data_IF_635020850653
#
_entry.id   IF_635020850653
#
_cell.length_a   1.000
_cell.length_b   1.000
_cell.length_c   1.000
_cell.angle_alpha   90.00
_cell.angle_beta   90.00
_cell.angle_gamma   90.00
#
_symmetry.space_group_name_H-M   'P 1'
#
loop_
_entity.id
_entity.type
_entity.pdbx_description
1 polymer ?
#
# COMPACT_ATOMS: atom_id res chain seq x y z
N UNK A 1 -1.43 -30.97 -30.06
CA UNK A 1 -0.08 -30.72 -28.63
C UNK A 1 -0.46 -29.59 -28.03
N UNK A 2 -1.06 -29.69 -26.56
CA UNK A 2 -1.14 -28.76 -25.93
C UNK A 2 0.04 -27.64 -25.46
N UNK A 3 -0.20 -26.49 -25.99
CA UNK A 3 0.96 -25.30 -26.09
C UNK A 3 1.69 -25.16 -24.28
N UNK A 4 2.61 -25.90 -24.83
CA UNK A 4 3.55 -26.02 -23.57
C UNK A 4 4.21 -24.55 -23.00
N UNK A 5 4.12 -23.37 -23.64
CA UNK A 5 4.89 -22.01 -23.33
C UNK A 5 4.21 -21.10 -24.37
N UNK A 6 4.02 -19.67 -23.79
CA UNK A 6 3.43 -18.63 -24.28
C UNK A 6 4.47 -17.49 -24.50
N UNK A 7 4.90 -16.97 -25.33
CA UNK A 7 6.38 -15.78 -25.91
C UNK A 7 5.63 -14.67 -26.41
N UNK A 8 6.01 -13.72 -25.57
CA UNK A 8 5.58 -12.07 -25.86
C UNK A 8 6.66 -11.32 -26.15
N UNK A 9 7.12 -10.54 -27.07
CA UNK A 9 8.44 -9.57 -26.72
C UNK A 9 9.25 -9.74 -25.51
N UNK A 10 9.62 -11.31 -25.37
CA UNK A 10 10.94 -11.85 -24.98
C UNK A 10 10.05 -11.61 -23.30
N UNK A 11 8.87 -11.59 -22.94
CA UNK A 11 8.18 -12.45 -21.74
C UNK A 11 7.78 -13.95 -22.16
N UNK A 12 8.00 -14.53 -21.17
CA UNK A 12 7.87 -16.20 -21.93
C UNK A 12 7.13 -16.48 -20.40
N UNK A 13 5.51 -17.55 -20.65
CA UNK A 13 5.14 -18.07 -19.66
C UNK A 13 4.97 -19.35 -20.05
N UNK A 14 5.48 -20.35 -19.15
CA UNK A 14 4.94 -21.93 -19.49
C UNK A 14 3.80 -22.46 -18.25
N UNK A 15 3.47 -23.44 -18.67
CA UNK A 15 1.51 -24.24 -17.81
C UNK A 15 2.44 -23.89 -16.17
N UNK A 16 2.94 -24.38 -15.96
CA UNK A 16 3.67 -23.67 -14.61
C UNK A 16 3.37 -22.36 -13.83
N UNK A 17 3.96 -21.56 -14.84
CA UNK A 17 3.53 -19.84 -14.65
C UNK A 17 2.35 -19.77 -14.70
N UNK A 18 1.50 -20.12 -15.64
CA UNK A 18 -0.05 -20.62 -15.65
C UNK A 18 -0.88 -20.83 -14.84
N UNK A 19 0.03 -21.90 -14.10
CA UNK A 19 -0.87 -22.19 -12.60
C UNK A 19 -0.76 -21.37 -11.83
N UNK A 20 0.08 -20.49 -11.87
CA UNK A 20 -0.43 -19.22 -10.36
C UNK A 20 -1.79 -18.70 -10.62
N UNK A 21 -2.07 -18.33 -12.35
CA UNK A 21 -3.22 -18.21 -12.50
C UNK A 21 -4.86 -18.73 -11.29
N UNK A 22 -4.41 -19.55 -11.14
CA UNK A 22 -5.86 -19.84 -9.56
C UNK A 22 -5.76 -19.66 -8.50
N UNK A 23 -7.37 -19.40 -8.43
CA UNK A 23 -7.57 -19.41 -6.82
C UNK A 23 -6.50 -19.09 -5.84
N UNK A 24 -6.36 -18.50 -5.01
CA UNK A 24 -5.13 -18.66 -3.59
C UNK A 24 -3.74 -18.57 -4.23
N UNK A 25 -3.51 -18.69 -5.40
CA UNK A 25 -1.93 -18.22 -6.06
C UNK A 25 -1.22 -16.78 -6.52
N UNK A 26 -0.25 -16.77 -5.66
CA UNK A 26 0.58 -15.21 -5.45
C UNK A 26 1.32 -15.22 -7.12
N UNK A 27 0.28 -14.55 -7.94
CA UNK A 27 1.38 -13.88 -9.08
C UNK A 27 3.14 -13.86 -8.93
N UNK A 28 3.50 -13.99 -10.29
CA UNK A 28 5.57 -14.52 -10.34
C UNK A 28 5.55 -13.42 -11.05
N UNK A 29 7.09 -13.30 -11.14
CA UNK A 29 7.60 -12.29 -11.72
C UNK A 29 7.44 -12.84 -13.14
N UNK A 30 7.28 -13.98 -14.19
CA UNK A 30 6.99 -14.05 -15.52
C UNK A 30 5.50 -13.74 -15.72
N UNK A 31 4.45 -13.88 -14.88
CA UNK A 31 3.13 -13.42 -15.60
C UNK A 31 3.50 -11.88 -15.28
N UNK A 32 3.50 -11.25 -14.22
CA UNK A 32 3.98 -9.73 -14.43
C UNK A 32 4.73 -8.87 -15.42
N UNK A 33 5.62 -9.47 -15.77
CA UNK A 33 6.77 -9.24 -17.32
C UNK A 33 5.65 -9.48 -18.29
N UNK A 34 5.14 -10.63 -18.55
CA UNK A 34 4.04 -11.08 -19.72
C UNK A 34 3.29 -10.02 -20.12
N UNK A 35 2.16 -10.24 -18.66
CA UNK A 35 0.78 -8.94 -19.21
C UNK A 35 1.46 -7.68 -19.21
N UNK A 36 2.59 -7.18 -18.29
CA UNK A 36 2.47 -5.52 -18.73
C UNK A 36 3.07 -5.36 -19.65
N UNK A 37 4.01 -6.08 -20.60
CA UNK A 37 4.33 -6.35 -21.82
C UNK A 37 3.32 -6.23 -23.16
N UNK A 38 2.15 -7.04 -22.66
CA UNK A 38 1.08 -7.28 -23.62
C UNK A 38 0.02 -5.95 -23.27
N UNK A 39 -0.12 -5.48 -22.11
CA UNK A 39 -1.16 -4.16 -22.15
C UNK A 39 0.11 -3.08 -22.66
N UNK A 40 1.20 -3.19 -22.44
CA UNK A 40 1.93 -1.75 -23.66
C UNK A 40 1.85 -1.89 -24.81
N UNK A 41 1.41 -3.33 -25.60
CA UNK A 41 0.88 -2.82 -26.97
C UNK A 41 -0.26 -2.98 -27.11
N UNK A 42 -1.17 -3.33 -26.57
CA UNK A 42 -2.88 -3.21 -26.41
C UNK A 42 -3.71 -2.59 -26.09
N UNK A 43 -3.01 -1.73 -24.74
CA UNK A 43 -4.29 -0.39 -24.22
C UNK A 43 -4.10 0.54 -25.19
N UNK A 44 -5.12 1.31 -25.22
CA UNK A 44 -5.22 2.54 -25.59
C UNK A 44 -4.70 3.34 -24.80
N UNK A 45 -3.59 4.13 -25.00
CA UNK A 45 -2.36 5.18 -24.42
C UNK A 45 -3.13 7.12 -24.63
N UNK A 46 -3.84 6.57 -24.16
CA UNK A 46 -4.76 7.83 -23.41
C UNK A 46 -5.17 9.06 -24.68
N UNK A 47 -4.87 8.42 -26.24
CA UNK A 47 -5.11 9.30 -26.97
C UNK A 47 -3.43 9.50 -27.96
N UNK A 48 -2.52 8.78 -27.07
CA UNK A 48 -0.67 9.03 -28.00
C UNK A 48 -0.56 7.28 -28.68
N UNK A 49 0.60 8.22 -29.49
CA UNK A 49 0.92 6.58 -30.40
C UNK A 49 1.92 5.78 -29.66
N UNK A 50 2.41 6.06 -28.11
CA UNK A 50 3.15 5.35 -27.60
C UNK A 50 2.96 5.47 -25.93
N UNK A 51 3.41 4.15 -25.22
CA UNK A 51 2.65 4.12 -24.03
C UNK A 51 3.37 5.28 -22.78
N UNK A 52 2.60 5.77 -22.23
CA UNK A 52 3.06 6.65 -21.16
C UNK A 52 4.01 6.16 -20.15
N UNK A 53 3.94 4.94 -19.58
CA UNK A 53 4.45 4.36 -18.76
C UNK A 53 5.27 3.43 -19.69
N UNK A 54 6.50 3.20 -19.06
CA UNK A 54 7.74 2.51 -19.32
C UNK A 54 8.16 1.56 -17.77
N UNK A 55 8.42 0.31 -18.23
CA UNK A 55 8.36 -0.79 -17.23
C UNK A 55 9.89 -1.63 -17.79
N UNK A 56 10.53 -1.93 -16.47
CA UNK A 56 12.04 -2.45 -16.37
C UNK A 56 12.04 -3.82 -16.35
N UNK A 57 10.40 -4.30 -15.65
CA UNK A 57 10.79 -5.59 -15.20
C UNK A 57 10.45 -6.05 -14.14
N UNK A 58 9.86 -7.45 -13.48
CA UNK A 58 9.67 -7.58 -12.00
C UNK A 58 10.77 -7.88 -11.21
N UNK A 59 11.90 -8.22 -11.45
CA UNK A 59 13.44 -8.23 -11.13
C UNK A 59 14.19 -7.12 -10.74
N UNK A 60 14.22 -6.05 -11.47
CA UNK A 60 14.23 -4.70 -11.20
C UNK A 60 14.96 -4.13 -10.03
N UNK A 61 14.24 -4.38 -9.19
CA UNK A 61 14.59 -3.50 -7.94
C UNK A 61 15.28 -4.81 -7.05
N UNK A 62 15.12 -6.02 -7.09
CA UNK A 62 16.10 -6.99 -6.70
C UNK A 62 17.32 -6.72 -6.88
N UNK A 63 17.33 -6.68 -8.66
CA UNK A 63 18.39 -6.38 -8.91
C UNK A 63 19.78 -4.95 -8.40
N UNK A 64 18.66 -4.36 -8.60
CA UNK A 64 18.71 -3.08 -8.05
C UNK A 64 19.83 -2.70 -6.86
N UNK A 65 19.37 -3.93 -6.01
CA UNK A 65 19.80 -3.80 -4.65
C UNK A 65 20.76 -4.75 -4.05
N UNK A 66 20.96 -5.25 -5.29
CA UNK A 66 21.86 -6.96 -5.13
C UNK A 66 23.29 -6.31 -4.86
N UNK A 67 24.19 -7.27 -4.61
CA UNK A 67 25.90 -7.19 -4.45
C UNK A 67 25.93 -6.24 -3.49
N UNK A 68 25.05 -6.20 -2.48
CA UNK A 68 25.49 -5.53 -1.60
C UNK A 68 25.29 -3.75 -1.62
N UNK A 69 24.82 -3.13 -2.53
CA UNK A 69 24.47 -1.88 -2.67
C UNK A 69 23.72 -1.19 -2.16
N UNK A 70 24.65 -0.14 -1.32
CA UNK A 70 23.52 0.70 -0.18
C UNK A 70 22.79 1.97 -0.52
N UNK A 71 22.66 2.08 -2.21
CA UNK A 71 22.40 3.27 -2.45
C UNK A 71 21.91 2.66 -4.04
N UNK A 72 20.80 3.67 -4.79
CA UNK A 72 20.33 3.10 -5.84
C UNK A 72 21.79 3.67 -7.06
N UNK A 73 22.57 4.42 -6.78
CA UNK A 73 23.65 5.05 -7.63
C UNK A 73 25.00 3.94 -7.68
N UNK A 74 24.99 3.14 -6.45
CA UNK A 74 25.83 2.07 -6.43
C UNK A 74 25.49 0.93 -6.80
N UNK A 75 23.50 0.64 -6.83
CA UNK A 75 23.12 -0.62 -7.65
C UNK A 75 23.14 0.03 -8.81
N UNK A 76 23.22 0.96 -9.54
CA UNK A 76 23.30 1.19 -10.89
C UNK A 76 23.73 0.68 -11.57
N UNK A 77 24.86 0.09 -11.21
CA UNK A 77 26.00 -0.96 -12.16
C UNK A 77 25.52 -2.25 -12.34
N UNK A 78 24.44 -2.80 -11.40
CA UNK A 78 23.70 -4.06 -11.33
C UNK A 78 22.68 -4.22 -12.49
N UNK A 79 22.26 -2.71 -13.35
CA UNK A 79 21.49 -2.86 -13.71
C UNK A 79 21.91 -1.60 -14.62
N UNK A 80 22.98 -1.28 -15.31
CA UNK A 80 23.19 -0.45 -15.86
C UNK A 80 22.55 -0.32 -17.43
N UNK A 81 22.63 -1.46 -18.19
CA UNK A 81 21.91 -1.87 -19.58
C UNK A 81 20.18 -1.82 -19.64
N UNK A 82 19.69 -1.91 -18.18
CA UNK A 82 18.54 -2.40 -17.86
C UNK A 82 17.19 -1.18 -18.87
N UNK A 83 17.58 -0.04 -18.60
CA UNK A 83 16.74 0.85 -19.32
C UNK A 83 16.37 0.87 -20.86
N UNK A 84 18.24 0.84 -20.72
CA UNK A 84 18.58 0.89 -22.65
C UNK A 84 17.55 -0.63 -23.39
N UNK A 85 18.00 -1.61 -22.47
CA UNK A 85 17.55 -3.20 -22.86
C UNK A 85 15.79 -2.83 -23.23
N UNK A 86 14.97 -2.78 -21.83
CA UNK A 86 13.78 -2.68 -21.69
C UNK A 86 12.94 -1.70 -22.25
N UNK A 87 13.25 -0.40 -22.07
CA UNK A 87 12.41 0.87 -22.74
C UNK A 87 12.95 1.53 -23.65
N UNK A 88 14.34 1.29 -23.65
CA UNK A 88 15.12 2.13 -24.89
C UNK A 88 15.94 3.24 -24.58
N UNK A 89 15.85 3.15 -23.23
CA UNK A 89 16.12 4.63 -22.54
C UNK A 89 14.79 5.06 -21.10
N UNK A 90 15.29 5.55 -20.24
CA UNK A 90 14.41 6.09 -19.26
C UNK A 90 13.53 7.51 -19.00
N UNK A 91 14.72 7.93 -20.03
CA UNK A 91 14.04 9.84 -20.27
C UNK A 91 13.60 10.01 -22.08
N UNK A 92 13.03 9.30 -22.07
CA UNK A 92 12.54 9.24 -23.41
C UNK A 92 11.08 10.61 -23.27
N UNK A 93 10.72 11.40 -24.24
CA UNK A 93 9.84 12.53 -24.16
C UNK A 93 8.70 11.73 -24.02
N UNK A 94 8.33 10.28 -24.53
CA UNK A 94 7.35 9.69 -24.54
C UNK A 94 6.22 9.20 -22.74
N UNK A 95 7.73 9.21 -22.27
CA UNK A 95 7.51 8.45 -20.63
C UNK A 95 6.97 9.39 -19.98
N UNK A 96 6.17 9.97 -18.88
CA UNK A 96 5.65 10.11 -17.92
C UNK A 96 5.73 9.43 -16.72
N UNK A 97 6.50 8.17 -16.60
CA UNK A 97 6.04 7.60 -15.54
C UNK A 97 6.67 6.02 -16.13
N UNK A 98 7.39 5.46 -14.97
CA UNK A 98 7.60 3.93 -15.10
C UNK A 98 7.60 3.18 -13.86
N UNK A 99 6.71 1.72 -13.77
CA UNK A 99 6.51 1.07 -13.21
C UNK A 99 7.58 0.06 -12.83
N UNK A 100 7.80 -0.36 -11.53
CA UNK A 100 8.78 -0.83 -10.64
C UNK A 100 7.97 -1.55 -9.60
N UNK A 101 7.66 -3.18 -9.87
CA UNK A 101 6.93 -3.85 -8.89
C UNK A 101 8.13 -4.52 -7.56
N UNK A 102 7.59 -4.53 -6.93
CA UNK A 102 8.15 -4.61 -5.37
C UNK A 102 7.78 -5.86 -5.08
N UNK A 103 8.92 -7.14 -5.09
CA UNK A 103 8.70 -8.46 -3.97
C UNK A 103 9.09 -8.16 -2.72
N UNK A 104 8.52 -7.95 -1.41
CA UNK A 104 8.72 -7.61 -0.45
C UNK A 104 8.65 -9.03 0.65
N UNK A 105 9.55 -9.61 1.03
CA UNK A 105 9.88 -10.85 1.79
C UNK A 105 9.31 -10.76 3.10
N UNK A 106 8.32 -11.07 3.31
CA UNK A 106 7.13 -10.84 4.73
C UNK A 106 8.13 -11.76 5.83
N UNK A 107 7.99 -10.81 6.93
CA UNK A 107 8.31 -11.58 8.21
C UNK A 107 7.33 -11.17 9.54
N UNK A 108 7.22 -12.41 10.09
CA UNK A 108 6.22 -12.15 11.38
C UNK A 108 7.18 -12.08 12.80
N UNK A 109 6.32 -11.64 13.71
CA UNK A 109 6.92 -10.90 14.81
C UNK A 109 8.46 -11.90 15.40
N UNK A 110 8.43 -12.96 14.94
CA UNK A 110 9.19 -13.58 15.41
C UNK A 110 10.87 -13.92 14.21
N UNK A 111 10.43 -13.04 13.43
CA UNK A 111 11.65 -12.82 12.81
C UNK A 111 11.37 -14.12 11.52
N UNK A 112 10.36 -14.92 11.39
CA UNK A 112 10.38 -15.87 10.29
C UNK A 112 9.46 -15.81 9.08
N UNK A 113 9.65 -16.70 7.98
CA UNK A 113 9.46 -16.23 6.32
C UNK A 113 7.57 -16.31 6.69
N UNK A 114 6.84 -15.04 6.66
CA UNK A 114 5.60 -14.58 6.37
C UNK A 114 4.73 -14.98 5.15
N UNK A 115 5.93 -15.18 3.74
CA UNK A 115 5.29 -15.14 2.57
C UNK A 115 6.20 -14.04 2.11
N UNK A 116 5.02 -13.52 0.87
CA UNK A 116 5.84 -12.87 -0.33
C UNK A 116 4.60 -11.52 -0.28
N UNK A 117 4.93 -10.45 -0.50
CA UNK A 117 3.94 -9.10 -0.78
C UNK A 117 4.57 -7.93 -2.10
N UNK A 118 3.38 -8.41 -3.10
CA UNK A 118 3.75 -7.44 -4.50
C UNK A 118 3.17 -6.24 -4.06
N UNK A 119 3.55 -5.14 -3.66
CA UNK A 119 2.90 -4.00 -4.84
C UNK A 119 4.18 -2.97 -5.66
N UNK A 120 3.36 -1.71 -5.97
CA UNK A 120 3.45 -1.13 -7.17
C UNK A 120 4.48 0.10 -6.76
N UNK A 121 5.76 0.14 -7.13
CA UNK A 121 6.34 1.66 -7.08
C UNK A 121 6.23 2.21 -8.39
N UNK A 122 5.38 3.37 -8.28
CA UNK A 122 5.08 4.10 -9.88
C UNK A 122 5.87 5.08 -9.75
N UNK A 123 7.17 5.67 -10.50
CA UNK A 123 7.90 6.52 -10.40
C UNK A 123 7.70 7.51 -11.63
N UNK A 124 7.15 8.84 -10.92
CA UNK A 124 6.25 9.90 -11.92
C UNK A 124 7.27 11.05 -12.12
N UNK A 125 7.27 11.41 -13.07
CA UNK A 125 7.70 12.23 -13.71
C UNK A 125 9.24 12.14 -13.90
N UNK A 126 9.82 11.10 -14.13
CA UNK A 126 11.44 10.89 -13.90
C UNK A 126 12.31 11.91 -14.75
N UNK A 127 11.73 12.72 -15.24
CA UNK A 127 12.79 13.77 -16.14
C UNK A 127 12.87 15.32 -14.74
N UNK A 128 11.76 15.12 -14.29
CA UNK A 128 11.80 16.37 -13.20
C UNK A 128 12.82 16.84 -12.37
N UNK A 129 13.49 15.86 -12.13
CA UNK A 129 14.67 15.97 -10.98
C UNK A 129 15.64 16.74 -11.64
N UNK A 130 15.98 16.46 -13.11
CA UNK A 130 17.10 17.37 -13.42
C UNK A 130 16.46 18.93 -13.99
N UNK A 131 15.02 19.01 -14.14
CA UNK A 131 14.68 20.37 -14.59
C UNK A 131 13.95 21.26 -13.53
N UNK A 132 14.30 20.56 -12.24
CA UNK A 132 13.82 21.02 -10.95
C UNK A 132 11.71 21.15 -10.93
N UNK A 133 11.58 20.28 -11.55
CA UNK A 133 10.21 19.82 -11.41
C UNK A 133 9.61 19.00 -10.45
N UNK A 134 8.53 18.35 -9.97
CA UNK A 134 8.79 17.37 -9.21
C UNK A 134 8.59 16.06 -9.76
N UNK A 135 9.65 15.20 -9.04
CA UNK A 135 9.64 13.35 -9.19
C UNK A 135 8.94 12.77 -7.74
N UNK A 136 7.86 12.27 -8.19
CA UNK A 136 7.78 10.91 -6.99
C UNK A 136 7.91 9.33 -7.31
N UNK A 137 7.87 9.19 -6.19
CA UNK A 137 7.69 7.65 -6.13
C UNK A 137 6.29 6.94 -5.76
N UNK A 138 5.32 6.95 -6.22
CA UNK A 138 3.92 6.42 -5.76
C UNK A 138 4.12 5.68 -5.34
N UNK A 139 3.78 4.59 -4.03
CA UNK A 139 3.20 3.61 -3.42
C UNK A 139 2.12 2.73 -3.68
N UNK A 140 1.39 1.95 -4.90
CA UNK A 140 0.48 1.66 -4.54
C UNK A 140 0.59 0.07 -4.22
N UNK A 141 0.06 0.08 -2.69
CA UNK A 141 -0.12 -0.65 -1.92
C UNK A 141 -1.45 -1.60 -1.37
N UNK A 142 -1.93 -2.65 -2.41
CA UNK A 142 -3.24 -2.99 -1.74
C UNK A 142 -3.01 -3.48 -0.31
N UNK A 143 -1.65 -4.23 0.13
CA UNK A 143 -2.11 -4.59 1.74
C UNK A 143 -1.12 -4.09 2.83
N UNK A 144 -1.50 -2.39 2.79
CA UNK A 144 -1.40 -1.83 3.46
C UNK A 144 -1.32 -1.71 4.85
N UNK A 145 0.23 -2.24 5.36
CA UNK A 145 0.28 -2.09 6.96
C UNK A 145 1.00 -0.92 7.53
N UNK A 146 -0.21 -0.57 8.47
CA UNK A 146 0.24 0.14 9.44
C UNK A 146 -0.01 0.49 10.98
N UNK A 147 0.49 0.76 11.76
CA UNK A 147 0.25 0.78 13.16
C UNK A 147 0.86 1.76 14.15
N UNK A 148 -0.08 1.92 15.08
CA UNK A 148 -0.03 3.18 15.64
C UNK A 148 -0.43 2.86 17.28
N UNK A 149 0.44 2.86 17.73
CA UNK A 149 0.66 3.24 19.19
C UNK A 149 0.36 4.51 19.82
N UNK A 150 -0.70 4.28 20.74
CA UNK A 150 -0.98 5.66 21.32
C UNK A 150 -0.49 5.79 22.96
N UNK A 151 0.03 6.59 23.16
CA UNK A 151 0.85 7.30 24.35
C UNK A 151 0.48 8.92 24.07
N UNK A 152 -0.60 9.08 25.42
CA UNK A 152 -1.46 8.02 26.04
C UNK A 152 -2.45 7.06 25.27
N UNK A 153 -3.20 6.48 26.21
CA UNK A 153 -4.19 5.33 25.39
C UNK A 153 -5.44 6.25 25.22
N UNK A 154 -5.97 6.06 23.94
CA UNK A 154 -7.42 6.65 23.96
C UNK A 154 -8.45 6.12 24.96
N UNK A 155 -9.16 6.72 25.43
CA UNK A 155 -10.02 6.72 26.77
C UNK A 155 -11.57 6.67 26.33
N UNK A 156 -12.48 5.88 26.40
CA UNK A 156 -13.62 6.08 26.49
C UNK A 156 -14.70 5.22 28.12
N UNK A 157 -15.61 6.31 28.19
CA UNK A 157 -16.37 5.58 29.31
C UNK A 157 -17.91 5.14 28.92
N UNK A 158 -18.63 4.24 29.96
CA UNK A 158 -20.28 4.09 29.85
C UNK A 158 -20.68 4.92 30.29
N UNK A 159 -21.90 5.74 28.88
CA UNK A 159 -22.66 6.73 29.64
C UNK A 159 -23.31 6.58 30.76
N UNK A 160 -23.18 7.56 31.77
CA UNK A 160 -23.51 7.66 33.88
C UNK A 160 -22.63 7.04 34.39
N UNK A 161 -21.54 6.24 33.91
CA UNK A 161 -20.74 5.82 35.09
C UNK A 161 -20.06 6.07 35.90
N UNK A 162 -19.64 7.43 35.71
CA UNK A 162 -18.47 9.06 36.02
C UNK A 162 -17.22 7.66 36.82
N UNK A 163 -16.70 7.33 35.34
CA UNK A 163 -15.47 6.30 35.26
C UNK A 163 -15.16 5.23 35.47
N UNK A 164 -16.57 4.40 36.25
CA UNK A 164 -16.35 3.33 36.78
C UNK A 164 -16.48 2.10 35.54
N UNK A 165 -16.52 2.49 34.74
CA UNK A 165 -16.85 1.56 33.59
C UNK A 165 -15.64 2.32 32.20
N UNK A 166 -14.88 1.85 32.29
CA UNK A 166 -13.77 2.21 31.62
C UNK A 166 -13.27 1.62 30.14
N UNK A 167 -12.95 2.19 28.86
CA UNK A 167 -12.51 1.23 27.56
C UNK A 167 -11.11 2.27 27.39
N UNK A 168 -9.90 1.60 27.51
CA UNK A 168 -8.69 1.93 27.11
C UNK A 168 -8.70 1.17 25.87
N UNK A 169 -7.87 2.17 24.55
CA UNK A 169 -7.39 1.69 23.16
C UNK A 169 -6.09 2.13 23.26
N UNK A 170 -5.25 1.31 23.30
CA UNK A 170 -3.73 1.38 22.97
C UNK A 170 -2.95 1.27 21.83
N UNK A 171 -3.45 0.43 21.12
CA UNK A 171 -2.93 0.27 20.02
C UNK A 171 -3.89 -0.14 18.58
N UNK A 172 -3.80 0.65 17.83
CA UNK A 172 -4.09 0.36 16.08
C UNK A 172 -3.14 -0.32 15.76
N UNK A 173 -3.84 -1.12 14.51
CA UNK A 173 -3.13 -1.49 13.57
C UNK A 173 -4.25 -1.78 12.26
N UNK A 174 -3.60 -2.09 11.27
CA UNK A 174 -4.10 -1.66 9.84
C UNK A 174 -3.55 -3.25 9.35
N UNK A 175 -3.59 -4.66 9.02
CA UNK A 175 -3.18 -5.04 8.06
C UNK A 175 -4.24 -5.44 6.34
N UNK A 176 -3.88 -4.92 5.70
CA UNK A 176 -4.61 -4.51 4.41
C UNK A 176 -6.23 -4.59 4.60
N UNK A 177 -7.31 -5.29 5.04
CA UNK A 177 -8.26 -4.84 4.84
C UNK A 177 -8.54 -5.10 6.39
N UNK A 178 -7.65 -6.06 7.16
CA UNK A 178 -8.15 -6.25 8.67
C UNK A 178 -7.51 -4.58 9.10
N UNK A 179 -8.64 -4.19 10.27
CA UNK A 179 -8.41 -3.36 11.67
C UNK A 179 -8.42 -4.09 12.66
N UNK A 180 -7.29 -3.96 13.73
CA UNK A 180 -6.99 -4.63 14.78
C UNK A 180 -6.93 -3.74 15.98
N UNK A 181 -7.98 -3.90 16.87
CA UNK A 181 -7.66 -2.76 17.79
C UNK A 181 -7.11 -3.60 19.28
N UNK A 182 -6.76 -3.06 20.18
CA UNK A 182 -5.54 -3.20 20.98
C UNK A 182 -6.58 -2.43 22.05
N UNK A 183 -7.27 -3.54 23.05
CA UNK A 183 -8.15 -2.40 24.34
C UNK A 183 -7.94 -3.14 25.63
N UNK A 184 -8.09 -2.76 26.74
CA UNK A 184 -8.74 -3.03 28.05
C UNK A 184 -9.98 -2.04 28.76
N UNK A 185 -10.84 -2.80 28.71
CA UNK A 185 -11.93 -2.58 29.64
C UNK A 185 -12.41 -2.82 31.00
N UNK A 186 -12.72 -2.05 31.89
CA UNK A 186 -13.20 -2.41 33.58
C UNK A 186 -14.36 -1.81 33.75
N UNK A 187 -15.06 -2.51 34.41
CA UNK A 187 -16.08 -2.41 35.49
C UNK A 187 -16.36 -2.57 36.50
N UNK A 188 -16.94 -2.01 37.55
CA UNK A 188 -16.42 -2.24 39.12
C UNK A 188 -17.70 -3.19 39.71
N UNK A 189 -18.78 -3.67 38.46
CA UNK A 189 -20.06 -4.32 38.59
C UNK A 189 -21.06 -3.76 39.86
N UNK A 190 -20.78 -1.85 39.33
CA UNK A 190 -22.18 -1.25 40.22
C UNK A 190 -23.23 -0.87 39.15
N UNK A 191 -23.14 -1.54 37.99
CA UNK A 191 -23.90 -1.27 36.75
C UNK A 191 -24.29 -2.81 36.10
N UNK A 192 -23.80 -3.98 37.06
CA UNK A 192 -23.68 -4.74 36.49
C UNK A 192 -22.83 -5.31 35.88
N UNK A 193 -22.69 -6.40 35.11
CA UNK A 193 -21.32 -7.47 34.58
C UNK A 193 -21.01 -6.11 32.47
N UNK A 194 -19.88 -6.08 32.56
CA UNK A 194 -19.08 -5.50 31.41
C UNK A 194 -19.96 -6.01 30.23
N UNK A 195 -19.92 -5.19 29.07
CA UNK A 195 -20.94 -5.34 28.08
C UNK A 195 -19.66 -6.26 27.22
N UNK A 196 -20.48 -7.38 26.11
CA UNK A 196 -19.27 -8.61 25.59
C UNK A 196 -18.79 -7.59 24.56
N UNK A 197 -17.46 -7.80 24.63
CA UNK A 197 -16.82 -7.29 23.09
C UNK A 197 -17.13 -7.47 22.00
N UNK A 198 -17.94 -8.79 21.60
CA UNK A 198 -18.08 -9.45 20.28
C UNK A 198 -18.90 -8.69 19.76
N UNK A 199 -20.00 -7.69 20.87
CA UNK A 199 -21.05 -6.95 19.88
C UNK A 199 -20.30 -5.42 19.82
N UNK A 200 -19.16 -5.52 19.65
CA UNK A 200 -18.43 -3.96 19.28
C UNK A 200 -18.40 -3.71 17.80
N UNK A 201 -19.02 -2.51 17.46
CA UNK A 201 -18.56 -2.25 15.48
C UNK A 201 -17.47 -1.07 15.42
N UNK A 202 -17.15 -1.23 14.39
CA UNK A 202 -15.78 -0.42 13.99
C UNK A 202 -16.82 0.59 12.78
N UNK A 203 -17.03 2.02 12.60
CA UNK A 203 -17.07 2.45 11.89
C UNK A 203 -16.41 3.38 10.37
N UNK A 204 -16.67 3.16 9.56
CA UNK A 204 -15.53 4.15 8.63
C UNK A 204 -16.24 4.27 7.04
N UNK A 205 -16.09 5.43 6.70
CA UNK A 205 -16.90 6.00 5.51
C UNK A 205 -18.70 5.73 5.81
N UNK A 206 -18.86 5.72 6.66
CA UNK A 206 -20.23 5.49 7.00
C UNK A 206 -20.89 3.66 6.60
N UNK A 207 -19.65 3.05 6.20
CA UNK A 207 -19.58 1.56 6.71
C UNK A 207 -19.36 1.33 7.98
N UNK A 208 -20.44 0.12 8.50
CA UNK A 208 -20.09 -0.48 10.03
C UNK A 208 -19.70 -1.35 9.74
N UNK A 209 -18.76 -2.22 10.00
CA UNK A 209 -18.19 -3.39 10.59
C UNK A 209 -18.08 -4.09 11.67
N UNK A 210 -19.19 -4.76 11.51
CA UNK A 210 -20.07 -5.81 13.01
C UNK A 210 -18.92 -7.09 12.91
N UNK A 211 -19.10 -7.83 13.76
CA UNK A 211 -18.92 -9.42 14.61
C UNK A 211 -17.20 -9.15 14.51
N UNK A 212 -16.61 -8.72 14.87
CA UNK A 212 -15.16 -8.74 15.31
C UNK A 212 -14.85 -10.46 15.66
N UNK A 213 -13.36 -10.38 15.26
CA UNK A 213 -13.06 -11.47 15.70
C UNK A 213 -11.69 -11.26 16.97
N UNK A 214 -11.98 -11.99 18.03
CA UNK A 214 -12.33 -11.50 19.39
C UNK A 214 -10.81 -12.57 20.06
N UNK A 215 -9.58 -12.06 20.31
CA UNK A 215 -8.61 -12.32 20.88
C UNK A 215 -8.25 -11.79 22.65
N UNK A 216 -8.81 -12.78 23.24
CA UNK A 216 -9.05 -12.57 24.70
C UNK A 216 -7.66 -13.09 25.59
N UNK A 217 -6.65 -12.16 26.08
CA UNK A 217 -6.04 -12.22 27.50
C UNK A 217 -6.72 -12.25 28.49
N UNK A 218 -7.03 -11.52 29.29
CA UNK A 218 -8.47 -11.90 29.88
C UNK A 218 -9.26 -11.48 29.74
N UNK A 219 -10.32 -12.62 30.16
CA UNK A 219 -12.05 -12.93 30.24
C UNK A 219 -12.82 -12.82 31.31
N UNK A 220 -13.30 -11.63 31.94
CA UNK A 220 -13.78 -11.55 33.22
C UNK A 220 -14.65 -10.57 32.86
N UNK A 221 -15.80 -11.12 32.70
CA UNK A 221 -17.27 -9.86 32.45
C UNK A 221 -17.46 -9.31 33.49
N UNK A 222 -17.15 -9.80 34.72
CA UNK A 222 -17.96 -9.48 36.13
C UNK A 222 -19.49 -9.62 36.41
N UNK A 223 -19.60 -9.26 37.41
CA UNK A 223 -21.23 -9.75 37.86
C UNK A 223 -21.84 -8.51 38.45
N UNK A 224 -23.09 -8.49 38.85
CA UNK A 224 -23.87 -7.21 40.29
C UNK A 224 -22.50 -7.37 41.17
N UNK A 225 -22.34 -5.99 41.04
CA UNK A 225 -21.23 -5.44 42.57
C UNK A 225 -19.90 -6.49 42.44
N UNK A 226 -19.77 -7.42 41.34
CA UNK A 226 -18.65 -7.99 40.61
C UNK A 226 -18.28 -7.23 39.91
N UNK A 227 -16.83 -7.01 39.89
CA UNK A 227 -15.63 -5.97 39.32
C UNK A 227 -15.24 -6.96 38.15
N UNK A 228 -15.12 -6.40 36.68
CA UNK A 228 -15.15 -7.13 35.21
C UNK A 228 -13.92 -6.97 34.94
N UNK A 229 -13.04 -7.36 34.31
CA UNK A 229 -12.33 -6.97 33.00
C UNK A 229 -12.03 -7.70 32.03
N UNK A 230 -12.07 -7.08 30.99
CA UNK A 230 -11.60 -7.88 29.50
C UNK A 230 -10.15 -6.84 28.51
N UNK A 231 -9.46 -7.66 28.53
CA UNK A 231 -8.21 -7.16 28.04
C UNK A 231 -7.75 -7.99 26.44
N UNK A 232 -7.12 -7.58 25.05
CA UNK A 232 -7.00 -8.46 24.14
C UNK A 232 -7.40 -7.28 23.01
N UNK A 233 -7.49 -8.02 21.73
CA UNK A 233 -8.05 -7.76 20.47
C UNK A 233 -9.44 -7.81 20.15
N UNK A 234 -9.72 -6.59 19.32
CA UNK A 234 -11.03 -6.63 18.43
C UNK A 234 -10.35 -6.49 16.74
N UNK A 235 -10.78 -7.78 16.15
CA UNK A 235 -10.24 -7.80 14.97
C UNK A 235 -11.41 -7.18 13.72
N UNK A 236 -11.64 -6.44 13.20
CA UNK A 236 -12.59 -6.03 12.08
C UNK A 236 -12.12 -6.45 10.76
N UNK A 237 -12.63 -6.89 9.97
CA UNK A 237 -13.44 -6.85 8.40
C UNK A 237 -13.32 -5.71 7.82
N UNK A 238 -12.71 -4.99 7.20
CA UNK A 238 -13.07 -4.22 6.07
C UNK A 238 -13.76 -4.39 5.23
N UNK A 239 -15.05 -3.83 5.04
CA UNK A 239 -15.34 -4.08 3.26
C UNK A 239 -14.64 -3.24 2.14
N UNK A 240 -13.92 -4.31 1.47
CA UNK A 240 -12.74 -3.56 0.14
C UNK A 240 -13.68 -2.30 -0.35
N UNK A 241 -14.37 -1.89 0.20
CA UNK A 241 -14.71 -0.02 -0.28
C UNK A 241 -14.37 0.87 0.50
N UNK A 242 -13.82 0.74 1.84
CA UNK A 242 -13.56 1.27 2.70
C UNK A 242 -12.35 1.64 1.94
N UNK A 243 -11.96 3.36 2.68
CA UNK A 243 -10.59 4.01 2.35
C UNK A 243 -10.30 4.82 3.28
N UNK A 244 -10.82 5.24 3.85
CA UNK A 244 -10.80 5.96 5.43
C UNK A 244 -9.24 5.31 6.27
N UNK A 245 -8.49 6.25 6.52
CA UNK A 245 -7.86 6.28 7.41
C UNK A 245 -8.41 6.63 9.37
N UNK A 246 -9.35 6.97 9.24
CA UNK A 246 -10.36 7.25 10.16
C UNK A 246 -11.30 6.37 10.38
N UNK A 247 -11.22 5.52 12.19
CA UNK A 247 -12.18 4.61 12.55
C UNK A 247 -12.99 5.28 13.56
N UNK A 248 -14.23 4.93 13.43
CA UNK A 248 -14.66 4.94 15.13
C UNK A 248 -15.42 3.69 15.56
N UNK A 249 -14.73 3.53 16.80
CA UNK A 249 -14.98 2.18 17.47
C UNK A 249 -16.09 2.93 17.98
N UNK A 250 -17.18 2.13 18.37
CA UNK A 250 -18.42 1.82 19.23
C UNK A 250 -18.00 0.02 20.21
N UNK A 251 -17.45 0.51 21.42
CA UNK A 251 -17.48 -0.81 21.72
C UNK A 251 -18.74 -1.64 23.01
N UNK A 252 -18.74 -2.79 22.47
CA UNK A 252 -19.88 -3.56 23.22
C UNK A 252 -21.35 -2.88 22.59
N UNK A 253 -21.99 -3.37 23.08
CA UNK A 253 -24.26 -2.75 23.29
C UNK A 253 -24.17 -1.83 24.38
N UNK A 254 -23.38 -1.16 25.02
CA UNK A 254 -23.19 -0.86 26.59
C UNK A 254 -23.73 0.72 25.84
N UNK A 255 -24.12 1.72 25.06
CA UNK A 255 -23.42 2.65 24.94
C UNK A 255 -21.87 3.78 25.71
N UNK A 256 -21.12 2.49 25.33
CA UNK A 256 -19.59 3.75 25.60
C UNK A 256 -19.36 5.12 24.97
N UNK A 257 -19.06 5.79 25.38
CA UNK A 257 -18.47 7.11 24.27
C UNK A 257 -17.55 6.71 23.36
N UNK A 258 -18.16 6.68 21.68
CA UNK A 258 -17.37 6.09 20.85
C UNK A 258 -15.68 6.64 21.01
N UNK A 259 -15.13 6.00 20.49
CA UNK A 259 -13.36 6.35 20.34
C UNK A 259 -12.87 6.46 18.54
N UNK A 260 -12.58 7.77 18.31
CA UNK A 260 -11.76 8.07 17.24
C UNK A 260 -10.52 7.45 17.20
N UNK A 261 -10.52 6.72 16.48
CA UNK A 261 -9.03 5.81 15.81
C UNK A 261 -8.94 6.68 14.35
N UNK A 262 -6.93 7.03 14.19
CA UNK A 262 -7.07 7.66 13.20
C UNK A 262 -5.27 7.47 12.87
N UNK A 263 -4.79 6.96 11.65
CA UNK A 263 -3.68 6.63 10.88
C UNK A 263 -3.44 8.11 10.28
N UNK A 264 -1.82 8.25 10.11
CA UNK A 264 -1.60 9.16 9.10
C UNK A 264 -1.72 8.60 8.13
N UNK A 265 -2.33 8.73 6.95
CA UNK A 265 -2.27 8.21 5.75
C UNK A 265 -1.25 8.34 4.89
N UNK A 266 -0.49 9.20 5.59
CA UNK A 266 0.94 9.39 4.32
C UNK A 266 2.21 8.67 5.26
N UNK A 267 2.05 8.04 6.65
CA UNK A 267 2.84 7.10 7.17
C UNK A 267 3.53 5.93 6.34
N UNK A 268 4.45 6.33 5.45
CA UNK A 268 5.58 5.25 4.76
C UNK A 268 6.17 4.75 5.49
N UNK A 269 6.12 3.12 4.87
CA UNK A 269 7.15 2.55 5.92
C UNK A 269 8.27 2.49 5.48
N UNK A 270 9.35 1.64 6.21
CA UNK A 270 10.56 0.97 6.08
C UNK A 270 11.22 1.40 4.87
N UNK A 271 10.25 0.22 4.30
CA UNK A 271 10.48 0.12 2.97
C UNK A 271 10.11 0.76 1.65
N UNK A 272 9.06 1.67 1.81
CA UNK A 272 8.85 2.36 1.23
C UNK A 272 9.86 3.48 1.02
N UNK A 273 10.12 3.98 2.38
CA UNK A 273 11.26 5.12 1.83
C UNK A 273 12.79 4.46 1.24
N UNK A 274 13.03 3.46 1.41
CA UNK A 274 14.03 2.62 1.04
C UNK A 274 13.99 2.79 -0.93
N UNK A 275 12.64 2.43 -1.03
CA UNK A 275 12.66 2.39 -2.54
C UNK A 275 12.78 3.65 -2.85
N UNK A 276 11.98 4.61 -2.49
CA UNK A 276 12.29 5.74 -2.91
C UNK A 276 13.80 6.35 -2.88
N UNK A 277 14.42 5.68 -1.78
CA UNK A 277 15.88 6.29 -2.03
C UNK A 277 16.67 5.82 -3.14
N UNK A 278 16.85 4.31 -3.12
CA UNK A 278 17.05 3.53 -4.15
C UNK A 278 16.97 4.16 -5.50
N UNK A 279 15.91 4.41 -5.71
CA UNK A 279 15.25 4.70 -6.96
C UNK A 279 15.70 6.33 -7.31
N UNK A 280 15.51 6.86 -6.50
CA UNK A 280 15.93 8.53 -6.41
C UNK A 280 17.46 8.34 -6.91
N UNK A 281 18.26 7.51 -6.34
CA UNK A 281 19.25 7.28 -6.66
C UNK A 281 19.98 7.13 -8.01
N UNK A 282 19.39 5.41 -8.56
CA UNK A 282 19.41 5.11 -9.52
C UNK A 282 19.12 6.23 -10.90
N UNK A 283 17.79 6.97 -10.56
CA UNK A 283 17.89 7.84 -11.44
C UNK A 283 18.83 9.22 -11.65
N UNK A 284 19.29 9.05 -10.84
CA UNK A 284 20.42 10.50 -10.55
C UNK A 284 21.60 9.61 -11.54
N UNK A 285 21.73 8.43 -10.91
CA UNK A 285 23.37 7.89 -12.06
C UNK A 285 22.70 7.86 -13.45
N UNK A 286 21.52 7.02 -13.74
CA UNK A 286 21.00 7.10 -15.08
C UNK A 286 20.91 8.16 -15.81
N UNK A 287 20.48 9.38 -15.51
CA UNK A 287 20.98 10.45 -16.18
C UNK A 287 21.88 11.19 -15.92
N UNK A 288 23.19 10.92 -15.29
CA UNK A 288 24.47 11.47 -15.79
C UNK A 288 24.99 10.78 -16.72
N UNK A 289 24.84 9.78 -17.05
CA UNK A 289 25.67 8.29 -17.94
C UNK A 289 24.50 8.61 -19.34
N UNK A 290 22.88 8.23 -18.53
CA UNK A 290 22.24 7.56 -20.33
C UNK A 290 21.30 9.04 -20.24
N UNK A 291 21.45 9.98 -19.76
CA UNK A 291 20.66 11.12 -19.27
C UNK A 291 20.63 12.05 -20.99
N UNK A 292 19.62 12.84 -21.15
CA UNK A 292 19.65 13.77 -22.62
C UNK A 292 20.28 14.83 -22.55
N UNK A 293 20.76 15.36 -21.42
CA UNK A 293 21.31 16.69 -20.79
C UNK A 293 22.57 16.41 -19.75
N UNK A 294 23.32 15.46 -20.00
CA UNK A 294 24.44 15.21 -18.73
C UNK A 294 24.73 16.24 -17.94
N UNK A 295 25.12 17.23 -18.57
CA UNK A 295 25.45 18.84 -17.99
C UNK A 295 24.40 19.09 -17.13
N UNK A 296 22.93 18.77 -16.78
CA UNK A 296 21.90 19.06 -16.13
C UNK A 296 22.65 18.17 -14.94
N UNK A 297 22.58 18.49 -13.55
CA UNK A 297 22.69 18.01 -12.67
C UNK A 297 20.90 17.75 -12.17
N UNK A 298 20.93 15.96 -11.71
CA UNK A 298 19.82 15.39 -11.33
C UNK A 298 19.64 15.37 -10.08
N UNK A 299 18.69 15.88 -9.39
CA UNK A 299 18.26 16.61 -7.84
C UNK A 299 18.20 14.83 -7.22
N UNK A 300 18.83 13.83 -6.66
CA UNK A 300 18.28 12.84 -6.05
C UNK A 300 17.07 13.10 -5.01
N UNK A 301 17.46 13.74 -4.49
CA UNK A 301 16.14 14.26 -3.49
C UNK A 301 14.76 14.59 -4.16
N UNK A 302 14.69 14.87 -4.93
CA UNK A 302 13.43 15.34 -5.54
C UNK A 302 12.58 14.22 -5.66
N UNK A 303 13.10 12.65 -5.77
CA UNK A 303 11.93 11.40 -5.92
C UNK A 303 11.60 11.26 -4.31
N UNK A 304 10.94 12.13 -3.64
CA UNK A 304 9.39 12.28 -2.96
C UNK A 304 8.69 10.85 -2.71
N UNK A 305 8.60 10.37 -1.83
CA UNK A 305 7.59 9.40 -2.14
C UNK A 305 6.19 9.47 -1.92
N UNK A 306 5.25 8.90 -2.03
CA UNK A 306 3.80 9.02 -2.00
C UNK A 306 2.60 7.73 -1.51
N UNK A 307 2.11 7.77 -0.35
CA UNK A 307 1.13 7.08 -0.56
C UNK A 307 0.14 7.13 -1.21
N UNK A 308 -0.12 6.21 -2.46
CA UNK A 308 -1.64 6.47 -3.00
C UNK A 308 -2.74 5.99 -2.25
N UNK A 309 -4.10 6.13 -1.89
CA UNK A 309 -5.23 5.27 -1.97
C UNK A 309 -5.48 4.11 -2.70
N UNK A 310 -4.98 3.08 -2.53
CA UNK A 310 -5.35 2.36 -3.66
C UNK A 310 -6.57 0.86 -3.20
N UNK A 311 -7.12 0.43 -3.99
CA UNK A 311 -8.28 -0.56 -3.58
C UNK A 311 -7.39 -1.36 -2.78
N UNK A 312 -8.13 -1.93 -1.73
CA UNK A 312 -7.01 -2.76 -0.16
C UNK A 312 -8.03 -4.40 -0.97
N UNK A 313 -6.85 -4.99 -0.66
CA UNK A 313 -6.94 -6.92 -1.18
C UNK A 313 -7.99 -7.14 0.21
N UNK A 314 -8.46 -8.24 -0.05
CA UNK A 314 -9.41 -8.77 0.88
C UNK A 314 -9.13 -10.23 1.22
N UNK A 315 -7.70 -10.10 0.32
CA UNK A 315 -6.77 -12.04 0.57
C UNK A 315 -5.24 -11.89 0.40
N UNK A 316 -4.49 -12.57 0.84
CA UNK A 316 -3.52 -12.52 1.18
C UNK A 316 -2.30 -12.45 -0.15
N UNK A 317 -3.31 -13.24 -1.21
CA UNK A 317 -2.42 -13.52 -2.08
C UNK A 317 -2.90 -12.92 -3.78
N UNK A 318 -3.50 -11.93 -3.51
CA UNK A 318 -4.20 -11.11 -5.10
C UNK A 318 -3.14 -9.70 -5.01
N UNK A 319 -2.09 -10.09 -4.15
CA UNK A 319 -0.95 -8.56 -3.80
C UNK A 319 -0.50 -8.15 -5.32
N UNK A 320 -0.12 -9.70 -6.18
CA UNK A 320 0.36 -9.70 -7.55
C UNK A 320 -0.49 -9.31 -8.70
N UNK A 321 -1.69 -9.50 -8.41
CA UNK A 321 -2.96 -9.36 -9.38
C UNK A 321 -3.10 -7.54 -9.20
N UNK A 322 -3.25 -6.79 -7.94
CA UNK A 322 -3.65 -5.78 -7.91
C UNK A 322 -2.20 -5.39 -8.76
N UNK A 323 -0.90 -5.49 -8.25
CA UNK A 323 0.33 -4.79 -9.09
C UNK A 323 -0.36 -4.67 -10.52
N UNK A 324 -0.79 -6.12 -10.82
CA UNK A 324 -1.04 -5.97 -12.33
C UNK A 324 -1.80 -4.87 -13.12
N UNK A 325 -3.36 -4.67 -12.32
CA UNK A 325 -4.27 -3.91 -12.36
C UNK A 325 -3.54 -2.33 -12.49
N UNK A 326 -3.33 -2.14 -11.46
CA UNK A 326 -1.99 -0.60 -10.90
C UNK A 326 -1.73 -0.65 -12.48
N UNK A 327 -0.80 -1.07 -12.45
CA UNK A 327 0.09 -1.06 -13.87
C UNK A 327 -0.46 -0.68 -14.96
N UNK A 328 -1.78 -1.72 -15.45
CA UNK A 328 -2.34 -1.74 -16.82
C UNK A 328 -3.41 -0.52 -16.42
N UNK A 329 -4.11 0.47 -15.44
CA UNK A 329 -4.43 1.57 -15.26
C UNK A 329 -3.32 2.19 -15.62
N UNK A 330 -2.29 2.69 -15.42
CA UNK A 330 -1.49 3.42 -15.53
C UNK A 330 -1.18 3.62 -17.01
N UNK A 331 -1.20 2.36 -18.07
CA UNK A 331 -1.09 2.30 -19.50
C UNK A 331 -2.20 3.20 -19.83
N UNK A 332 -3.36 3.25 -19.61
CA UNK A 332 -4.56 3.92 -19.92
C UNK A 332 -4.33 5.28 -19.88
N UNK A 333 -3.98 5.56 -19.00
CA UNK A 333 -3.42 7.63 -18.27
C UNK A 333 -3.29 7.85 -19.39
N UNK A 334 -3.66 9.56 -19.62
CA UNK A 334 -3.08 10.46 -20.20
C UNK A 334 -1.78 11.19 -19.58
N UNK A 335 -0.54 11.11 -20.20
CA UNK A 335 1.15 11.61 -19.83
C UNK A 335 1.30 12.67 -18.82
N UNK A 336 0.12 13.58 -19.36
CA UNK A 336 0.33 15.16 -18.72
C UNK A 336 -0.19 14.79 -17.29
N UNK A 337 -1.41 14.05 -16.85
CA UNK A 337 -2.08 13.38 -15.56
C UNK A 337 -1.06 12.90 -14.81
N UNK A 338 -0.60 11.76 -15.19
CA UNK A 338 0.80 11.28 -14.52
C UNK A 338 1.93 12.03 -13.92
N UNK A 339 2.03 13.20 -14.85
CA UNK A 339 2.89 14.75 -14.81
C UNK A 339 2.99 15.30 -13.65
N UNK A 340 1.11 15.39 -13.63
CA UNK A 340 0.43 16.46 -12.80
C UNK A 340 0.56 15.54 -11.04
N UNK A 341 0.47 14.05 -11.19
CA UNK A 341 0.15 13.53 -9.77
C UNK A 341 1.60 13.71 -9.04
N UNK A 342 2.97 14.23 -10.04
CA UNK A 342 3.95 14.11 -9.06
C UNK A 342 3.87 15.12 -8.31
N UNK A 343 3.35 16.20 -8.57
CA UNK A 343 2.95 17.66 -7.70
C UNK A 343 2.58 17.17 -6.79
N UNK A 344 1.13 16.14 -6.06
CA UNK A 344 0.24 15.57 -5.48
C UNK A 344 1.24 16.11 -4.11
N UNK A 345 -0.19 16.88 -3.29
CA UNK A 345 1.26 17.08 -1.90
C UNK A 345 -0.30 16.44 -0.99
N UNK A 346 0.63 16.15 0.55
CA UNK A 346 -0.30 15.31 1.84
C UNK A 346 -1.33 16.31 2.04
N UNK A 347 -1.67 17.46 2.00
CA UNK A 347 -2.52 18.66 2.40
C UNK A 347 -4.27 18.07 1.85
N UNK A 348 -4.47 17.20 2.61
CA UNK A 348 -5.90 17.14 2.93
C UNK A 348 -6.62 18.71 2.86
N UNK A 349 -6.97 19.27 1.76
CA UNK A 349 -7.42 20.18 1.64
C UNK A 349 -8.68 20.01 2.50
N UNK A 350 -9.66 20.63 3.50
CA UNK A 350 -11.50 20.54 3.83
C UNK A 350 -12.13 20.93 2.74
N UNK A 351 -11.88 21.25 1.56
CA UNK A 351 -12.67 20.99 0.31
C UNK A 351 -12.69 20.06 -0.18
N UNK A 352 -13.55 19.36 -0.83
CA UNK A 352 -13.41 17.86 -1.74
C UNK A 352 -12.70 17.96 -2.88
N UNK A 353 -11.70 18.72 -3.42
CA UNK A 353 -10.99 19.40 -4.79
C UNK A 353 -9.93 18.31 -4.65
N UNK A 354 -9.77 17.47 -4.37
CA UNK A 354 -7.83 16.73 -4.48
C UNK A 354 -7.66 15.78 -4.11
N UNK A 355 -8.83 14.90 -3.63
CA UNK A 355 -8.67 13.50 -3.02
C UNK A 355 -8.94 12.60 -4.47
N UNK A 356 -8.80 13.45 -5.56
CA UNK A 356 -8.65 12.35 -6.55
C UNK A 356 -7.00 11.56 -7.10
N UNK A 357 -6.92 10.77 -6.32
CA UNK A 357 -6.43 9.05 -6.44
C UNK A 357 -7.22 8.28 -7.29
N UNK A 358 -7.55 8.30 -8.46
CA UNK A 358 -8.58 6.94 -8.74
C UNK A 358 -9.43 6.78 -9.02
N UNK A 359 -10.78 7.80 -8.96
CA UNK A 359 -11.69 8.12 -9.10
C UNK A 359 -12.12 8.38 -10.60
N UNK A 360 -11.79 7.11 -11.56
CA UNK A 360 -12.41 7.16 -12.85
C UNK A 360 -13.01 5.58 -12.98
N UNK A 361 -14.04 5.89 -12.64
CA UNK A 361 -15.33 4.87 -13.16
C UNK A 361 -16.60 5.92 -13.87
N UNK A 362 -16.67 5.94 -15.06
CA UNK A 362 -18.34 6.30 -15.70
C UNK A 362 -18.98 4.60 -15.44
N UNK A 363 -19.88 5.00 -14.23
CA UNK A 363 -20.71 3.69 -14.57
C UNK A 363 -21.41 3.31 -15.58
#
# INVERSE_FOLDING_TARGET
MPVAELTFRRAMINIADAGRLGEGEDLNDALLDFFMRLGQYLIPKGGENEAPVSYLGAIFFKQLRSAFANSGEEGWKNVMNWAKRKAGGLFKPAFAAFAVPINEDLKDEKGQEAGNHWWLALVLNPQGGARGEPTAVMCLDSMQRREKVLDPPLTGSLKGSVNRYTLEVRKVEQAGYLVIVSFKAKGDGSMGPLPKPGASKLVADGVECKNPEIGLRINMGGDDDVAGEYEGTLSFALDGRVRSSTFVLHYGEGGYTPITLQFDPFALTKLQKDVSRYVGGYLAKEWEVNGPDRKKRYEKTSARALVADVHQQENLNDCGVFVLENMLRSLSMKKDFLKQMSSATPKVDPAPQLLWILYLYPR
#
